data_IF_877603597766
#
_entry.id   IF_877603597766
#
_cell.length_a   1.000
_cell.length_b   1.000
_cell.length_c   1.000
_cell.angle_alpha   90.00
_cell.angle_beta   90.00
_cell.angle_gamma   90.00
#
_symmetry.space_group_name_H-M   'P 1'
#
loop_
_entity.id
_entity.type
_entity.pdbx_description
1 polymer ?
#
# COMPACT_ATOMS: atom_id res chain seq x y z
N UNK A 1 10.04 12.84 -8.25
CA UNK A 1 8.81 13.06 -8.50
C UNK A 1 8.25 13.86 -6.84
N UNK A 2 7.83 14.54 -6.52
CA UNK A 2 7.51 15.17 -5.00
C UNK A 2 6.38 13.85 -4.89
N UNK A 3 6.45 13.84 -3.54
CA UNK A 3 5.47 12.70 -3.06
C UNK A 3 4.00 13.08 -2.92
N UNK A 4 3.88 14.10 -3.14
CA UNK A 4 2.23 14.67 -3.34
C UNK A 4 1.38 13.82 -4.59
N UNK A 5 2.44 13.66 -5.40
CA UNK A 5 1.96 13.50 -7.07
C UNK A 5 1.89 11.75 -7.14
N UNK A 6 2.39 10.53 -6.60
CA UNK A 6 2.49 9.58 -6.19
C UNK A 6 0.96 9.14 -6.28
N UNK A 7 0.54 9.81 -4.92
CA UNK A 7 -1.27 9.17 -4.44
C UNK A 7 -2.31 9.42 -5.40
N UNK A 8 -2.31 11.01 -6.27
CA UNK A 8 -3.13 10.74 -7.34
C UNK A 8 -3.06 9.51 -8.27
N UNK A 9 -2.09 9.29 -8.53
CA UNK A 9 -1.32 8.22 -10.03
C UNK A 9 -1.76 7.27 -9.32
N UNK A 10 -1.46 6.96 -8.06
CA UNK A 10 -1.67 5.28 -7.64
C UNK A 10 -3.06 5.05 -7.92
N UNK A 11 -4.32 6.40 -7.54
CA UNK A 11 -5.65 6.17 -7.27
C UNK A 11 -6.21 5.90 -8.63
N UNK A 12 -5.73 7.13 -10.02
CA UNK A 12 -6.09 6.68 -11.21
C UNK A 12 -5.65 5.26 -11.31
N UNK A 13 -4.65 4.80 -11.35
CA UNK A 13 -4.11 3.18 -11.66
C UNK A 13 -4.42 2.53 -11.35
N UNK A 14 -5.15 2.19 -10.09
CA UNK A 14 -6.26 1.34 -9.34
C UNK A 14 -7.51 1.42 -9.45
N UNK A 15 -8.16 2.83 -9.52
CA UNK A 15 -9.21 2.63 -10.18
C UNK A 15 -9.61 2.33 -11.89
N UNK A 16 -8.72 2.79 -12.30
CA UNK A 16 -8.38 2.12 -14.24
C UNK A 16 -8.52 0.68 -14.27
N UNK A 17 -7.52 -0.11 -13.16
CA UNK A 17 -7.64 -1.31 -12.70
C UNK A 17 -9.12 -2.27 -12.54
N UNK A 18 -9.90 -1.27 -12.25
CA UNK A 18 -11.15 -1.70 -11.79
C UNK A 18 -11.40 -2.09 -10.14
N UNK A 19 -10.76 -1.06 -9.31
CA UNK A 19 -10.59 -1.34 -8.06
C UNK A 19 -10.59 0.02 -7.47
N UNK A 20 -10.60 -0.01 -5.79
CA UNK A 20 -10.84 0.84 -5.01
C UNK A 20 -9.47 1.48 -4.33
N UNK A 21 -10.15 2.30 -3.74
CA UNK A 21 -8.88 3.25 -2.72
C UNK A 21 -10.04 3.75 -1.85
N UNK A 22 -9.09 3.95 -0.31
CA UNK A 22 -9.97 4.88 0.41
C UNK A 22 -10.00 6.37 0.47
N UNK A 23 -9.12 6.75 -0.41
CA UNK A 23 -8.79 8.66 -0.75
C UNK A 23 -7.55 8.64 0.45
N UNK A 24 -7.05 9.98 0.56
CA UNK A 24 -5.75 9.99 1.79
C UNK A 24 -6.36 10.35 2.83
N UNK A 25 -5.48 9.56 3.84
CA UNK A 25 -6.06 9.45 5.48
C UNK A 25 -4.35 10.36 5.69
N UNK A 26 -4.67 11.32 6.82
CA UNK A 26 -3.82 11.84 7.11
C UNK A 26 -3.28 11.20 8.45
N UNK A 27 -2.17 11.07 8.74
CA UNK A 27 -1.43 9.82 10.26
C UNK A 27 -1.01 10.98 11.24
N UNK A 28 -0.96 12.27 10.95
CA UNK A 28 -0.57 13.25 11.66
C UNK A 28 0.99 14.61 11.24
N UNK A 29 1.68 13.43 10.61
CA UNK A 29 2.76 13.76 9.85
C UNK A 29 3.72 13.00 8.54
N UNK A 30 2.74 11.70 8.52
CA UNK A 30 2.68 11.28 7.26
C UNK A 30 1.07 11.36 6.63
N UNK A 31 1.20 10.86 5.31
CA UNK A 31 -0.63 10.53 4.79
C UNK A 31 -0.64 9.28 4.24
N UNK A 32 -1.36 8.26 3.87
CA UNK A 32 -1.58 6.44 3.59
C UNK A 32 -2.74 6.60 2.80
N UNK A 33 -3.21 5.83 1.53
CA UNK A 33 -4.33 5.65 1.35
C UNK A 33 -4.32 4.11 1.41
N UNK A 34 -5.62 3.67 1.47
CA UNK A 34 -5.73 2.26 1.50
C UNK A 34 -6.45 1.78 0.11
N UNK A 35 -5.80 0.31 -0.51
CA UNK A 35 -6.48 0.16 -1.53
C UNK A 35 -7.05 -1.28 -1.64
N UNK A 36 -7.73 -1.57 -2.14
CA UNK A 36 -8.73 -2.75 -1.84
C UNK A 36 -9.75 -3.31 -3.29
N UNK A 37 -9.40 -5.03 -3.00
CA UNK A 37 -10.03 -5.27 -4.28
C UNK A 37 -12.01 -5.21 -4.58
N UNK A 38 -12.06 -5.15 -3.85
CA UNK A 38 -13.78 -5.11 -3.40
C UNK A 38 -14.34 -4.05 -2.60
N UNK A 39 -15.35 -3.85 -2.77
CA UNK A 39 -16.26 -2.47 -1.63
C UNK A 39 -17.61 -2.59 -1.32
N UNK A 40 -17.80 -2.68 -0.53
CA UNK A 40 -19.27 -3.26 0.13
C UNK A 40 -19.59 -2.04 0.74
N UNK A 41 -20.45 -1.46 0.10
CA UNK A 41 -21.19 -0.28 0.58
C UNK A 41 -20.55 0.67 1.23
N UNK A 42 -20.24 1.08 2.50
CA UNK A 42 -19.15 1.68 3.04
C UNK A 42 -18.03 1.75 3.46
N UNK A 43 -17.36 0.36 3.33
CA UNK A 43 -15.98 -0.45 3.93
C UNK A 43 -15.41 -0.63 2.56
N UNK A 44 -13.90 -1.25 2.28
CA UNK A 44 -13.00 -2.03 1.52
C UNK A 44 -13.14 -3.15 1.67
N UNK A 45 -12.70 -3.79 1.38
CA UNK A 45 -13.29 -5.95 1.36
C UNK A 45 -12.20 -5.96 0.22
N UNK A 46 -11.97 -7.82 0.47
CA UNK A 46 -11.22 -8.59 -0.34
C UNK A 46 -9.40 -8.30 0.29
N UNK A 47 -8.93 -9.07 -0.68
CA UNK A 47 -8.13 -8.58 -0.43
C UNK A 47 -7.35 -6.54 -0.40
N UNK A 48 -6.78 -6.37 0.78
CA UNK A 48 -6.51 -5.06 1.22
C UNK A 48 -5.84 -4.74 2.15
N UNK A 49 -5.00 -3.37 1.57
CA UNK A 49 -3.82 -2.80 2.80
C UNK A 49 -3.89 -1.51 2.30
N UNK A 50 -2.78 -0.81 3.53
CA UNK A 50 -2.47 0.66 2.67
C UNK A 50 -1.22 1.00 2.91
N UNK A 51 -1.14 2.02 1.45
CA UNK A 51 0.52 2.23 0.97
C UNK A 51 0.48 3.92 1.76
N UNK A 52 1.40 4.00 2.17
CA UNK A 52 2.00 5.03 2.30
C UNK A 52 3.19 6.01 1.93
N UNK A 53 3.59 7.00 1.70
CA UNK A 53 4.98 7.38 1.46
C UNK A 53 5.54 8.21 3.05
N UNK A 54 6.89 8.15 3.18
CA UNK A 54 7.48 9.03 4.42
C UNK A 54 8.99 9.08 3.87
N UNK A 55 9.05 10.49 3.22
CA UNK A 55 10.72 10.91 2.72
C UNK A 55 10.06 10.44 1.23
N UNK A 56 11.39 10.00 1.37
CA UNK A 56 11.28 9.02 -0.60
C UNK A 56 10.61 7.95 -0.37
N UNK A 57 10.37 6.70 0.89
CA UNK A 57 10.34 5.45 1.14
C UNK A 57 8.74 5.17 0.57
N UNK A 58 8.59 4.10 0.11
CA UNK A 58 7.30 3.55 -0.29
C UNK A 58 6.92 2.44 0.73
N UNK A 59 6.23 2.67 1.60
CA UNK A 59 5.58 2.30 3.03
C UNK A 59 4.12 1.43 2.72
N UNK A 60 4.14 -0.09 2.44
CA UNK A 60 3.30 -0.85 2.90
C UNK A 60 2.28 -1.45 3.85
N UNK A 61 1.60 -1.57 4.52
CA UNK A 61 1.21 -2.66 5.84
C UNK A 61 0.07 -3.09 5.31
N UNK A 62 -0.17 -4.37 5.70
CA UNK A 62 -1.03 -5.33 5.99
C UNK A 62 -1.74 -5.37 6.95
N UNK A 63 -3.11 -6.06 7.23
CA UNK A 63 -4.06 -6.22 8.33
C UNK A 63 -3.23 -6.88 9.29
N UNK A 64 -2.96 -8.23 8.41
CA UNK A 64 -1.71 -8.96 10.00
C UNK A 64 -0.62 -8.09 10.80
N UNK A 65 -0.72 -6.50 10.28
CA UNK A 65 0.31 -6.35 11.55
C UNK A 65 1.89 -6.27 10.49
N UNK A 66 1.76 -6.39 9.32
CA UNK A 66 3.18 -6.39 8.90
C UNK A 66 3.32 -5.77 7.94
N UNK A 67 4.66 -4.62 7.88
CA UNK A 67 4.87 -3.63 7.18
C UNK A 67 6.66 -4.24 6.56
N UNK A 68 5.83 -3.22 5.32
CA UNK A 68 6.82 -3.42 4.01
C UNK A 68 7.47 -2.53 3.17
N UNK A 69 8.92 -2.35 2.87
CA UNK A 69 9.46 -1.13 2.01
C UNK A 69 9.35 -1.60 1.19
N UNK A 70 8.77 -0.84 -0.12
CA UNK A 70 8.63 -1.26 -1.81
C UNK A 70 10.09 -0.61 -1.88
N UNK A 71 11.46 -1.02 -2.49
CA UNK A 71 12.59 -0.29 -2.77
C UNK A 71 12.13 0.37 -4.34
N UNK A 72 11.28 0.16 -5.39
CA UNK A 72 11.59 0.12 -5.89
C UNK A 72 9.71 1.21 -6.40
N UNK A 73 9.58 2.24 -6.21
CA UNK A 73 8.10 3.03 -6.08
C UNK A 73 7.61 3.02 -7.29
N UNK A 74 8.10 3.50 -8.30
CA UNK A 74 7.90 3.23 -9.79
C UNK A 74 6.66 1.86 -10.28
N UNK A 75 7.33 0.76 -9.12
CA UNK A 75 6.24 -0.36 -9.57
C UNK A 75 5.34 -0.59 -8.49
N UNK A 76 5.27 0.55 -8.23
CA UNK A 76 3.87 0.27 -6.82
C UNK A 76 2.01 -0.22 -7.67
N UNK A 77 2.20 0.84 -8.76
CA UNK A 77 0.99 0.68 -9.17
C UNK A 77 1.00 -1.27 -9.60
N UNK A 78 1.73 -1.50 -10.30
CA UNK A 78 1.86 -2.90 -10.75
C UNK A 78 1.66 -3.70 -9.99
N UNK A 79 2.56 -3.95 -8.72
CA UNK A 79 2.55 -4.23 -7.56
C UNK A 79 0.77 -4.08 -7.06
N UNK A 80 -0.07 -3.17 -6.43
CA UNK A 80 -1.19 -3.27 -6.14
C UNK A 80 -2.09 -3.84 -7.09
N UNK A 81 -1.93 -3.62 -8.54
CA UNK A 81 -3.17 -4.54 -9.17
C UNK A 81 -2.34 -6.00 -9.56
N UNK A 82 -1.44 -6.59 -8.90
CA UNK A 82 -1.22 -7.75 -9.58
C UNK A 82 -1.71 -8.44 -8.17
N UNK A 83 -1.69 -7.83 -6.96
CA UNK A 83 -2.14 -8.38 -5.22
C UNK A 83 -3.54 -8.26 -5.71
N UNK A 84 -3.85 -7.21 -5.56
CA UNK A 84 -5.67 -7.17 -5.95
C UNK A 84 -6.39 -8.17 -7.11
N UNK A 85 -5.63 -8.60 -7.84
CA UNK A 85 -5.82 -9.53 -9.12
C UNK A 85 -6.33 -11.12 -8.36
N UNK A 86 -5.51 -11.15 -7.37
CA UNK A 86 -5.13 -12.45 -6.64
C UNK A 86 -6.59 -12.92 -6.17
N UNK A 87 -7.25 -11.59 -5.39
CA UNK A 87 -8.46 -12.24 -4.62
C UNK A 87 -9.45 -12.95 -3.99
N UNK A 88 -8.16 -13.97 -3.23
CA UNK A 88 -8.66 -15.00 -2.29
C UNK A 88 -9.78 -14.86 -1.25
N UNK A 89 -10.59 -15.82 -1.21
CA UNK A 89 -11.75 -16.05 -0.03
C UNK A 89 -11.23 -17.15 0.22
N UNK A 90 -11.11 -17.31 1.92
CA UNK A 90 -10.78 -15.71 2.63
C UNK A 90 -9.79 -15.20 2.45
N UNK A 91 -9.69 -13.43 2.69
CA UNK A 91 -9.14 -12.17 2.28
C UNK A 91 -7.78 -12.86 3.18
N UNK A 92 -6.41 -12.96 2.67
CA UNK A 92 -5.20 -13.26 3.66
C UNK A 92 -4.56 -12.17 3.93
N UNK A 93 -4.07 -12.38 5.58
CA UNK A 93 -4.15 -10.93 6.40
C UNK A 93 -2.41 -10.86 5.89
N UNK A 94 -1.82 -11.40 4.79
CA UNK A 94 -0.31 -10.62 4.36
C UNK A 94 -0.49 -11.17 3.02
N UNK A 95 0.74 -10.38 2.04
CA UNK A 95 0.95 -10.77 1.36
C UNK A 95 1.65 -11.99 0.42
N UNK A 96 1.10 -12.42 -0.15
CA UNK A 96 1.85 -14.00 -0.54
C UNK A 96 3.71 -13.75 -1.18
N UNK A 97 3.86 -15.07 -0.45
CA UNK A 97 5.23 -14.84 -1.01
C UNK A 97 5.65 -14.80 -2.32
N UNK A 98 5.03 -15.31 -3.46
CA UNK A 98 5.02 -15.26 -4.46
C UNK A 98 5.24 -13.50 -4.89
N UNK A 99 4.48 -12.92 -4.69
CA UNK A 99 4.24 -11.11 -5.09
C UNK A 99 5.56 -10.78 -3.69
N UNK A 100 5.35 -10.90 -2.78
CA UNK A 100 6.99 -10.44 -2.76
C UNK A 100 7.97 -10.78 -2.81
N UNK A 101 8.36 -11.93 -3.39
CA UNK A 101 9.66 -12.03 -3.92
C UNK A 101 9.68 -11.38 -5.50
N UNK A 102 8.55 -11.14 -6.01
CA UNK A 102 8.42 -10.45 -7.58
C UNK A 102 8.90 -9.14 -7.66
N UNK A 103 8.65 -8.39 -6.50
CA UNK A 103 8.55 -7.13 -6.06
C UNK A 103 9.75 -6.69 -5.39
N UNK A 104 10.13 -7.67 -4.99
CA UNK A 104 11.37 -7.52 -3.53
C UNK A 104 11.45 -6.69 -2.44
N UNK A 105 9.80 -6.88 -1.71
CA UNK A 105 9.23 -6.41 -1.02
C UNK A 105 10.09 -6.41 0.61
N UNK A 106 10.73 -5.81 1.43
CA UNK A 106 12.04 -5.50 2.21
C UNK A 106 10.77 -5.73 3.47
N UNK A 107 10.95 -6.41 4.36
CA UNK A 107 9.88 -6.47 5.72
C UNK A 107 10.92 -5.26 6.83
N UNK A 108 9.69 -4.53 7.16
CA UNK A 108 10.52 -4.02 8.18
C UNK A 108 9.91 -3.41 9.01
N UNK A 109 10.20 -3.14 10.36
CA UNK A 109 9.22 -3.16 11.68
C UNK A 109 8.91 -2.25 12.17
N UNK A 110 7.52 -1.84 13.09
CA UNK A 110 7.65 -0.63 13.26
C UNK A 110 8.22 0.35 14.01
N UNK A 111 9.30 0.02 14.53
CA UNK A 111 10.48 0.95 14.73
C UNK A 111 11.30 1.65 13.81
N UNK A 112 11.67 0.58 12.59
CA UNK A 112 11.74 1.62 11.25
C UNK A 112 11.33 2.43 10.69
N UNK A 113 9.86 2.05 10.64
CA UNK A 113 9.00 3.39 10.23
C UNK A 113 8.74 4.62 11.41
N UNK A 114 8.87 4.61 12.24
CA UNK A 114 8.41 5.62 13.50
C UNK A 114 9.57 6.61 13.66
N UNK A 115 10.85 5.49 12.96
CA UNK A 115 12.53 6.32 13.21
C UNK A 115 12.28 7.02 11.40
N UNK A 116 11.73 6.44 10.36
CA UNK A 116 11.30 7.30 9.22
C UNK A 116 10.67 8.63 9.45
N UNK A 117 9.78 8.36 10.06
CA UNK A 117 8.73 9.11 10.11
C UNK A 117 9.06 10.47 11.09
N UNK A 118 10.19 10.02 11.89
CA UNK A 118 10.93 11.04 13.20
C UNK A 118 11.62 11.71 11.65
N UNK A 119 12.54 11.23 10.69
CA UNK A 119 13.26 12.24 10.22
C UNK A 119 12.91 12.96 8.91
N UNK A 120 11.65 12.37 8.34
CA UNK A 120 10.73 13.44 7.70
C UNK A 120 10.28 14.72 7.89
N UNK A 121 10.91 14.85 9.55
CA UNK A 121 9.84 15.95 10.02
C UNK A 121 11.15 17.16 9.53
#
# INVERSE_FOLDING_TARGET
>A
MPQDDWYPELDAAVRAAGFHTSGLEDMGSWRRTTVASKRCDWYLTGNSFWVGFVGERCVLGTWGCRLYELPEVKRLASFCIDWLREAPTPTLPDFADSVRAAYGLRPIQQETLDRWVAEAR
#
